data_IF_956694479144
#
_entry.id   IF_956694479144
#
_cell.length_a   1.000
_cell.length_b   1.000
_cell.length_c   1.000
_cell.angle_alpha   90.00
_cell.angle_beta   90.00
_cell.angle_gamma   90.00
#
_symmetry.space_group_name_H-M   'P 1'
#
loop_
_entity.id
_entity.type
_entity.pdbx_description
1 polymer ?
#
# COMPACT_ATOMS: atom_id res chain seq x y z
N UNK A 1 9.38 9.32 -7.99
CA UNK A 1 7.83 9.95 -7.36
C UNK A 1 8.14 10.35 -5.95
N UNK A 2 7.66 11.78 -6.58
CA UNK A 2 7.82 12.95 -5.38
C UNK A 2 6.72 13.57 -5.24
N UNK A 3 6.79 14.63 -4.11
CA UNK A 3 5.61 15.29 -3.05
C UNK A 3 4.99 16.25 -4.56
N UNK A 4 4.10 16.59 -4.52
CA UNK A 4 3.57 16.83 -6.17
C UNK A 4 3.40 16.27 -7.29
N UNK A 5 3.76 15.48 -7.33
CA UNK A 5 3.56 14.79 -8.74
C UNK A 5 2.66 14.06 -9.47
N UNK A 6 2.09 14.08 -9.93
CA UNK A 6 0.85 13.39 -10.10
C UNK A 6 0.61 11.86 -10.33
N UNK A 7 0.12 11.27 -9.35
CA UNK A 7 0.68 9.47 -9.14
C UNK A 7 -0.43 8.90 -10.06
N UNK A 8 0.82 7.82 -10.75
CA UNK A 8 0.26 7.32 -11.98
C UNK A 8 -0.90 6.82 -11.53
N UNK A 9 -1.59 6.49 -12.66
CA UNK A 9 -2.92 5.32 -12.37
C UNK A 9 -2.76 3.80 -12.05
N UNK A 10 -3.35 3.31 -12.02
CA UNK A 10 -3.62 1.91 -12.07
C UNK A 10 -4.62 0.93 -12.33
N UNK A 11 -4.75 0.00 -12.19
CA UNK A 11 -5.70 -1.15 -12.27
C UNK A 11 -5.04 -2.89 -12.52
N UNK A 12 -5.43 -3.05 -11.06
CA UNK A 12 -5.28 -4.11 -10.43
C UNK A 12 -6.31 -4.51 -9.69
N UNK A 13 -6.37 -5.89 -9.59
CA UNK A 13 -7.52 -6.80 -8.58
C UNK A 13 -7.54 -7.40 -7.06
N UNK A 14 -7.87 -7.21 -6.56
CA UNK A 14 -8.33 -6.79 -5.29
C UNK A 14 -8.22 -8.81 -4.73
N UNK A 15 -8.44 -8.59 -3.42
CA UNK A 15 -8.67 -10.24 -3.10
C UNK A 15 -9.77 -10.51 -3.53
N UNK A 16 -10.49 -10.07 -3.79
CA UNK A 16 -12.34 -10.94 -4.35
C UNK A 16 -12.37 -11.06 -6.32
N UNK A 17 -10.96 -10.12 -6.90
CA UNK A 17 -11.15 -10.50 -8.03
C UNK A 17 -11.49 -9.12 -8.44
N UNK A 18 -12.08 -8.33 -8.10
CA UNK A 18 -12.70 -7.30 -8.51
C UNK A 18 -11.35 -6.16 -9.15
N UNK A 19 -11.57 -5.51 -9.84
CA UNK A 19 -10.60 -4.40 -10.36
C UNK A 19 -10.97 -3.19 -10.52
N UNK A 20 -9.91 -2.46 -9.27
CA UNK A 20 -9.40 -1.47 -8.68
C UNK A 20 -8.64 0.01 -9.51
N UNK A 21 -9.17 1.07 -9.91
CA UNK A 21 -8.01 2.12 -10.90
C UNK A 21 -8.22 3.17 -9.56
N UNK A 22 -7.11 3.65 -9.34
CA UNK A 22 -6.26 4.80 -8.43
C UNK A 22 -7.91 6.35 -9.17
N UNK A 23 -8.25 6.39 -10.53
CA UNK A 23 -9.30 7.23 -10.35
C UNK A 23 -10.97 6.88 -9.49
N UNK A 24 -10.82 5.74 -9.27
CA UNK A 24 -12.36 4.94 -8.58
C UNK A 24 -12.25 5.98 -7.22
N UNK A 25 -10.84 6.27 -6.64
CA UNK A 25 -10.76 7.63 -5.58
C UNK A 25 -11.32 8.34 -5.68
N UNK A 26 -11.15 9.17 -6.96
CA UNK A 26 -11.25 10.85 -6.75
C UNK A 26 -11.90 11.63 -5.75
N UNK A 27 -11.17 12.52 -5.23
CA UNK A 27 -12.31 13.21 -4.28
C UNK A 27 -11.84 12.51 -2.40
N UNK A 28 -11.40 11.92 -2.86
CA UNK A 28 -10.80 11.14 -1.36
C UNK A 28 -9.02 11.22 -1.42
N UNK A 29 -8.22 11.06 -0.19
CA UNK A 29 -7.53 10.65 0.30
C UNK A 29 -7.07 9.18 0.22
N UNK A 30 -5.84 8.98 -0.45
CA UNK A 30 -5.73 7.63 -1.08
C UNK A 30 -4.46 7.24 -0.40
N UNK A 31 -4.18 6.43 0.66
CA UNK A 31 -3.36 5.78 1.06
C UNK A 31 -2.53 4.24 0.39
N UNK A 32 -1.78 4.87 -0.36
CA UNK A 32 -1.53 3.15 -0.91
C UNK A 32 0.37 3.15 -0.39
N UNK A 33 0.06 1.68 0.14
CA UNK A 33 1.31 1.15 0.56
C UNK A 33 1.60 0.17 0.19
N UNK A 34 2.71 0.04 -0.56
CA UNK A 34 3.70 -1.01 -1.14
C UNK A 34 4.02 -2.31 -0.13
N UNK A 35 4.32 -3.31 0.14
CA UNK A 35 4.48 -3.91 0.83
C UNK A 35 5.26 -5.35 -0.11
N UNK A 36 6.31 -6.41 0.45
CA UNK A 36 7.51 -7.21 0.27
C UNK A 36 6.68 -8.73 -0.25
N UNK A 37 5.08 -8.81 0.63
CA UNK A 37 5.17 -10.31 0.80
C UNK A 37 3.97 -10.57 1.78
N UNK A 38 2.75 -10.92 1.66
CA UNK A 38 1.83 -11.58 2.06
C UNK A 38 2.46 -12.09 3.19
N UNK A 39 1.23 -12.33 4.70
CA UNK A 39 1.67 -13.31 5.09
C UNK A 39 3.21 -13.56 6.04
N UNK A 40 3.82 -12.51 6.08
CA UNK A 40 5.28 -12.16 6.48
C UNK A 40 4.96 -11.54 7.98
N UNK A 41 6.14 -11.78 8.44
CA UNK A 41 5.98 -11.23 10.28
C UNK A 41 5.61 -9.42 9.78
N UNK A 42 6.81 -8.58 9.20
CA UNK A 42 6.42 -7.25 9.18
C UNK A 42 5.12 -6.98 8.16
N UNK A 43 5.17 -7.26 7.41
CA UNK A 43 3.67 -7.29 6.48
C UNK A 43 2.34 -7.93 7.55
N UNK A 44 2.42 -8.37 8.16
CA UNK A 44 1.51 -8.61 8.77
C UNK A 44 0.97 -7.39 10.17
N UNK A 45 2.23 -7.19 10.80
CA UNK A 45 2.36 -6.43 11.55
C UNK A 45 1.77 -5.21 11.23
N UNK A 46 2.26 -4.43 9.97
CA UNK A 46 1.38 -3.54 9.35
C UNK A 46 -0.08 -3.47 8.71
N UNK A 47 -0.57 -5.02 8.40
CA UNK A 47 -1.41 -4.83 7.94
C UNK A 47 -2.87 -4.80 9.05
N UNK A 48 -1.93 -5.71 10.14
CA UNK A 48 -3.07 -5.40 11.61
C UNK A 48 -3.45 -4.16 12.06
N UNK A 49 -2.43 -3.18 11.84
CA UNK A 49 -2.21 -1.94 12.78
C UNK A 49 -3.05 -1.12 11.16
N UNK A 50 -3.38 -1.06 10.85
CA UNK A 50 -4.37 -0.93 9.47
C UNK A 50 -5.76 -0.83 9.91
N UNK A 51 -5.94 -2.44 9.75
CA UNK A 51 -6.98 -2.83 9.92
C UNK A 51 -7.69 -2.03 11.97
N UNK A 52 -6.40 -2.29 12.94
CA UNK A 52 -6.92 -1.64 14.17
C UNK A 52 -7.48 -0.05 14.11
N UNK A 53 -6.83 0.70 13.17
CA UNK A 53 -7.29 2.01 12.95
C UNK A 53 -7.99 2.63 11.46
N UNK A 54 -8.80 1.28 11.32
CA UNK A 54 -9.46 1.66 10.29
C UNK A 54 -10.87 2.96 10.10
N UNK A 55 -11.19 2.92 11.73
CA UNK A 55 -11.66 4.44 12.02
C UNK A 55 -11.08 5.55 11.99
N UNK A 56 -9.81 5.85 12.57
CA UNK A 56 -9.52 6.62 12.29
C UNK A 56 -9.18 7.55 10.87
N UNK A 57 -8.78 6.19 9.69
CA UNK A 57 -8.36 6.94 8.56
C UNK A 57 -9.63 7.09 7.73
N UNK A 58 -10.63 6.53 7.90
CA UNK A 58 -12.24 6.40 7.47
C UNK A 58 -12.70 8.40 8.21
N UNK A 59 -12.16 8.67 9.40
CA UNK A 59 -12.93 10.10 10.08
C UNK A 59 -11.94 11.36 9.16
N UNK A 60 -10.91 11.04 8.64
CA UNK A 60 -10.18 11.82 7.52
C UNK A 60 -9.93 11.66 5.97
N UNK A 61 -11.82 10.93 5.80
CA UNK A 61 -11.63 10.99 4.56
C UNK A 61 -10.94 9.61 3.25
N UNK A 62 -9.98 8.55 4.14
CA UNK A 62 -8.99 8.29 3.62
C UNK A 62 -8.92 6.58 3.11
N UNK A 63 -8.62 6.27 2.49
CA UNK A 63 -8.84 4.64 2.02
C UNK A 63 -7.29 4.12 1.67
N UNK A 64 -7.57 3.43 2.35
CA UNK A 64 -6.30 2.62 2.55
C UNK A 64 -6.25 1.07 1.68
N UNK A 65 -5.10 1.42 0.40
CA UNK A 65 -5.11 -0.01 -0.22
C UNK A 65 -3.57 -0.41 -0.30
N UNK A 66 -3.52 -1.59 0.08
CA UNK A 66 -2.25 -2.24 0.24
C UNK A 66 -1.49 -3.11 -1.28
N UNK A 67 -0.33 -2.80 -1.89
CA UNK A 67 -0.35 -3.68 -2.59
C UNK A 67 0.96 -4.34 -2.39
N UNK A 68 1.02 -5.40 -2.73
CA UNK A 68 1.86 -6.36 -2.88
C UNK A 68 2.18 -7.39 -4.45
N UNK A 69 3.41 -8.24 -4.84
CA UNK A 69 3.21 -8.97 -5.80
C UNK A 69 2.74 -10.21 -5.84
N UNK A 70 1.87 -10.16 -4.36
CA UNK A 70 1.15 -11.74 -4.53
C UNK A 70 -0.45 -11.68 -5.31
N UNK A 71 -0.58 -12.97 -5.87
CA UNK A 71 -2.28 -12.97 -6.39
C UNK A 71 -3.17 -12.78 -5.59
N UNK A 72 -4.36 -12.52 -6.26
CA UNK A 72 -5.65 -12.51 -5.21
C UNK A 72 -6.15 -13.46 -4.39
N UNK A 73 -5.42 -15.13 -4.78
CA UNK A 73 -5.86 -15.86 -3.98
C UNK A 73 -5.03 -16.24 -2.29
N UNK A 74 -3.89 -15.62 -2.78
CA UNK A 74 -3.09 -15.24 -1.73
C UNK A 74 -3.52 -13.75 -0.70
N UNK A 75 -4.05 -13.05 -1.44
CA UNK A 75 -4.37 -11.80 -0.50
C UNK A 75 -5.59 -11.98 0.30
N UNK A 76 -6.58 -12.86 -0.81
CA UNK A 76 -8.26 -13.63 0.08
C UNK A 76 -7.30 -14.72 1.25
N UNK A 77 -6.32 -15.38 1.04
CA UNK A 77 -5.95 -15.80 2.60
C UNK A 77 -5.37 -15.31 3.20
N UNK A 78 -4.68 -14.02 3.18
CA UNK A 78 -3.81 -12.95 4.19
C UNK A 78 -4.96 -12.29 4.83
N UNK A 79 -6.31 -11.72 3.89
CA UNK A 79 -7.38 -11.04 4.57
C UNK A 79 -8.10 -12.09 5.44
N UNK A 80 -9.02 -13.32 5.25
CA UNK A 80 -9.60 -13.80 6.02
C UNK A 80 -8.56 -14.74 7.33
N UNK A 81 -7.15 -14.86 7.25
CA UNK A 81 -6.69 -15.22 8.66
C UNK A 81 -6.64 -14.16 9.17
N UNK A 82 -6.28 -13.34 8.96
CA UNK A 82 -6.04 -12.11 9.87
C UNK A 82 -7.61 -11.17 10.14
N UNK A 83 -8.39 -11.15 9.37
CA UNK A 83 -9.88 -10.39 9.67
C UNK A 83 -9.16 -8.14 9.17
N UNK A 84 -8.86 -8.54 7.85
CA UNK A 84 -8.45 -7.56 7.18
C UNK A 84 -9.48 -6.89 5.86
N UNK A 85 -9.97 -5.99 6.58
CA UNK A 85 -11.05 -5.08 6.11
C UNK A 85 -11.17 -4.24 5.08
N UNK A 86 -10.25 -3.57 4.77
CA UNK A 86 -9.56 -2.92 3.53
C UNK A 86 -9.08 -4.03 2.43
N UNK A 87 -9.10 -2.67 1.42
CA UNK A 87 -8.69 -3.48 -0.11
C UNK A 87 -6.64 -3.96 -0.35
N UNK A 88 -7.12 -5.72 -0.33
CA UNK A 88 -5.59 -5.63 -1.05
C UNK A 88 -5.44 -5.64 -2.25
N UNK A 89 -4.08 -5.26 -2.64
CA UNK A 89 -4.56 -5.40 -4.55
C UNK A 89 -2.98 -5.81 -4.62
N UNK A 90 -2.77 -7.01 -5.98
CA UNK A 90 -2.15 -7.80 -6.60
C UNK A 90 -1.42 -7.20 -7.21
N UNK A 91 -0.28 -6.86 -7.68
CA UNK A 91 0.65 -6.23 -8.64
C UNK A 91 1.63 -7.31 -8.86
N UNK A 92 1.37 -8.08 -9.59
CA UNK A 92 1.93 -9.87 -9.87
C UNK A 92 3.55 -9.66 -10.81
N UNK A 93 2.93 -9.10 -11.80
CA UNK A 93 3.78 -8.50 -12.80
C UNK A 93 5.22 -7.07 -12.32
N UNK A 94 4.66 -6.73 -10.86
CA UNK A 94 5.68 -5.31 -10.53
C UNK A 94 5.40 -3.84 -11.06
N UNK A 95 4.51 -3.86 -12.33
CA UNK A 95 4.71 -3.11 -13.03
C UNK A 95 3.67 -1.51 -12.69
N UNK A 96 3.12 -1.66 -11.35
CA UNK A 96 2.88 -0.27 -10.56
C UNK A 96 3.90 -0.05 -9.61
N UNK A 97 4.33 -0.80 -9.07
CA UNK A 97 5.56 -0.86 -8.16
C UNK A 97 6.86 -0.27 -8.84
N UNK A 98 6.99 -0.70 -10.53
CA UNK A 98 7.96 -0.17 -11.38
C UNK A 98 7.07 1.66 -11.19
N UNK A 99 6.69 2.32 -11.97
CA UNK A 99 5.50 3.30 -11.87
C UNK A 99 6.04 4.08 -10.91
N UNK A 100 5.77 3.59 -9.48
CA UNK A 100 6.17 3.88 -8.16
C UNK A 100 7.55 4.06 -7.68
N UNK A 101 8.71 3.75 -8.46
CA UNK A 101 9.71 3.41 -8.44
C UNK A 101 9.92 2.62 -6.90
N UNK A 102 9.19 1.47 -6.24
CA UNK A 102 9.36 0.65 -5.44
C UNK A 102 9.79 -1.00 -5.40
N UNK A 103 10.00 -1.09 -7.15
CA UNK A 103 10.48 -2.11 -7.36
C UNK A 103 12.09 -2.45 -7.39
N UNK A 104 12.95 -2.46 -6.65
CA UNK A 104 14.13 -2.12 -6.30
C UNK A 104 14.98 -3.48 -5.73
N UNK A 105 16.11 -3.28 -6.34
CA UNK A 105 17.49 -4.16 -5.41
C UNK A 105 17.89 -4.07 -4.45
N UNK A 106 17.46 -5.59 -3.20
CA UNK A 106 17.46 -5.67 -2.35
C UNK A 106 18.81 -6.95 -1.79
N UNK A 107 18.94 -6.98 -0.80
CA UNK A 107 20.40 -7.39 -0.42
C UNK A 107 19.67 -8.66 0.82
N UNK A 108 20.22 -9.83 0.63
CA UNK A 108 20.10 -10.51 1.59
C UNK A 108 20.79 -11.74 2.28
N UNK A 109 21.92 -11.75 3.27
CA UNK A 109 22.68 -12.53 3.63
C UNK A 109 24.09 -12.24 2.13
N UNK A 110 23.93 -11.63 1.64
CA UNK A 110 24.92 -11.17 0.33
C UNK A 110 24.59 -11.55 -1.01
N UNK A 111 23.04 -11.92 -1.05
CA UNK A 111 22.62 -12.52 -1.85
C UNK A 111 21.90 -11.24 -2.45
N UNK A 112 21.51 -10.73 -3.92
CA UNK A 112 21.28 -9.89 -4.63
C UNK A 112 19.68 -10.35 -4.69
N UNK A 113 18.58 -9.59 -4.95
CA UNK A 113 17.25 -9.88 -5.23
C UNK A 113 16.31 -8.71 -5.58
N UNK A 114 15.27 -8.51 -6.43
CA UNK A 114 14.83 -7.47 -6.68
C UNK A 114 13.25 -7.89 -6.22
N UNK A 115 12.94 -7.05 -5.52
CA UNK A 115 11.79 -6.78 -5.02
C UNK A 115 11.16 -5.49 -4.09
N UNK A 116 9.98 -5.97 -3.62
CA UNK A 116 9.09 -4.43 -3.41
C UNK A 116 9.42 -3.88 -2.05
N UNK A 117 10.08 -2.59 -2.20
CA UNK A 117 10.46 -1.71 -1.15
C UNK A 117 8.76 -1.69 -0.19
N UNK A 118 8.75 -1.33 1.10
CA UNK A 118 7.97 -0.97 1.81
C UNK A 118 7.79 0.41 2.07
N UNK A 119 6.93 1.04 1.06
CA UNK A 119 6.74 2.20 1.01
C UNK A 119 5.28 2.84 0.89
N UNK A 120 5.38 4.05 1.21
CA UNK A 120 3.70 4.23 1.67
C UNK A 120 3.52 5.54 0.48
N UNK A 121 2.63 6.02 -0.29
CA UNK A 121 2.19 7.43 -0.79
C UNK A 121 0.73 7.33 -0.33
N UNK A 122 0.47 8.96 0.09
CA UNK A 122 -0.07 9.82 0.36
C UNK A 122 -0.64 10.69 -0.55
N UNK A 123 -1.96 10.24 -1.27
CA UNK A 123 -2.26 10.81 -2.85
C UNK A 123 -3.71 11.99 -2.39
N UNK A 124 -3.46 12.79 -2.64
CA UNK A 124 -4.86 13.86 -2.20
C UNK A 124 -5.74 13.47 -3.18
N UNK A 125 -6.82 14.45 -2.33
CA UNK A 125 -8.19 13.87 -3.63
C UNK A 125 -8.36 13.92 -5.03
N UNK A 126 -6.89 15.87 -5.30
CA UNK A 126 -6.55 16.00 -6.31
C UNK A 126 -5.65 15.04 -7.43
N UNK A 127 -6.03 14.01 -6.95
CA UNK A 127 -4.61 12.57 -7.76
C UNK A 127 -3.49 12.94 -7.12
N UNK A 128 -3.00 14.16 -6.98
CA UNK A 128 -1.36 14.30 -6.91
C UNK A 128 -0.80 13.72 -5.38
N UNK A 129 0.59 13.57 -5.05
CA UNK A 129 1.44 13.09 -4.21
C UNK A 129 1.26 13.68 -3.19
N UNK A 130 0.71 13.63 -2.08
CA UNK A 130 0.84 14.71 -0.66
C UNK A 130 2.08 14.44 0.08
N UNK A 131 2.45 13.07 0.16
CA UNK A 131 3.44 12.20 1.34
C UNK A 131 4.12 11.21 0.29
N UNK A 132 5.28 11.55 0.82
CA UNK A 132 6.10 9.99 0.65
C UNK A 132 7.07 9.65 1.90
N UNK A 133 6.45 8.09 2.23
CA UNK A 133 7.43 7.74 3.65
C UNK A 133 8.22 6.24 2.88
N UNK A 134 9.34 6.35 2.54
CA UNK A 134 10.12 5.24 1.87
C UNK A 134 10.88 4.54 2.90
N UNK A 135 10.60 2.66 3.07
CA UNK A 135 11.24 2.05 4.15
C UNK A 135 10.84 2.36 4.97
N UNK A 136 9.30 2.39 4.96
CA UNK A 136 8.80 2.27 6.20
C UNK A 136 8.69 1.11 7.64
N UNK A 137 8.74 1.37 8.63
CA UNK A 137 9.05 0.22 9.40
C UNK A 137 7.77 -0.08 10.14
N UNK A 138 7.39 -1.34 10.07
CA UNK A 138 5.99 -1.80 10.41
C UNK A 138 5.17 -1.00 11.74
N UNK A 139 6.16 -0.79 12.64
CA UNK A 139 5.38 -0.43 14.05
C UNK A 139 4.90 1.04 13.87
N UNK A 140 5.58 1.59 12.79
CA UNK A 140 5.51 3.35 12.88
C UNK A 140 4.79 3.52 12.12
N UNK A 141 4.22 2.50 10.95
CA UNK A 141 3.50 3.03 9.21
C UNK A 141 2.24 3.82 9.97
N UNK A 142 1.61 3.66 10.97
CA UNK A 142 -0.15 4.25 10.74
C UNK A 142 0.26 5.44 11.40
N UNK A 143 1.34 5.71 12.50
CA UNK A 143 1.59 6.93 13.00
C UNK A 143 2.16 7.92 12.11
N UNK A 144 2.98 7.74 10.76
CA UNK A 144 3.94 8.44 10.39
C UNK A 144 2.06 8.75 9.22
N UNK A 145 1.44 8.07 8.96
CA UNK A 145 0.57 8.12 8.02
C UNK A 145 -0.40 8.86 8.81
N UNK A 146 -1.25 8.58 9.42
CA UNK A 146 -2.30 9.86 10.21
C UNK A 146 -1.90 10.83 10.50
N UNK A 147 -0.53 11.32 11.06
CA UNK A 147 0.29 12.56 11.29
C UNK A 147 0.32 13.62 9.97
N UNK A 148 0.12 12.46 9.16
CA UNK A 148 0.73 13.73 7.48
C UNK A 148 -0.82 13.97 6.98
N UNK A 149 -2.06 13.12 7.42
CA UNK A 149 -3.18 13.32 6.63
C UNK A 149 -3.94 14.34 7.98
N UNK A 150 -3.27 14.49 8.97
CA UNK A 150 -4.08 15.58 10.07
C UNK A 150 -3.39 17.02 10.19
N UNK A 151 -2.01 17.04 9.17
CA UNK A 151 -1.41 18.09 8.86
C UNK A 151 -1.67 19.31 8.03
#
# INVERSE_FOLDING_TARGET
MNVGDTAPDFELEDQDGNTHKLADYAGKNVVLYFYPKADTPGCTAQACGVRDRASEYDKLNAVVLGVSPDSPKKLRAFADKFGLPFTLLGDEDHSVADEYDVWVEKNMHGRKYMGMERSTFVIGPDGNVKHVFRKVKPAEHDDLVLGALTS
#
